data_IF_800471359001
#
_entry.id   IF_800471359001
#
_cell.length_a   1.000
_cell.length_b   1.000
_cell.length_c   1.000
_cell.angle_alpha   90.00
_cell.angle_beta   90.00
_cell.angle_gamma   90.00
#
_symmetry.space_group_name_H-M   'P 1'
#
loop_
_entity.id
_entity.type
_entity.pdbx_description
1 polymer ?
#
# COMPACT_ATOMS: atom_id res chain seq x y z
N UNK A 1 -18.76 -2.28 -1.81
CA UNK A 1 -18.61 -1.25 -1.81
C UNK A 1 -17.83 -0.30 -2.75
N UNK A 2 -18.27 0.43 -3.46
CA UNK A 2 -18.26 0.79 -4.80
C UNK A 2 -16.37 0.84 -4.68
N UNK A 3 -15.84 0.67 -5.90
CA UNK A 3 -14.49 0.71 -6.21
C UNK A 3 -14.49 2.52 -6.22
N UNK A 4 -12.76 2.71 -5.54
CA UNK A 4 -12.38 4.10 -5.36
C UNK A 4 -11.57 4.37 -6.56
N UNK A 5 -11.77 5.67 -7.39
CA UNK A 5 -11.21 6.26 -8.77
C UNK A 5 -10.27 7.29 -8.41
N UNK A 6 -8.96 7.26 -8.44
CA UNK A 6 -8.27 7.99 -8.53
C UNK A 6 -7.82 9.02 -9.53
N UNK A 7 -7.86 10.40 -9.48
CA UNK A 7 -7.27 11.06 -10.51
C UNK A 7 -5.97 10.88 -11.29
N UNK A 8 -5.35 10.68 -12.36
CA UNK A 8 -4.26 10.15 -12.72
C UNK A 8 -2.59 10.92 -12.33
N UNK A 9 -3.23 12.32 -11.45
CA UNK A 9 -1.92 13.10 -11.38
C UNK A 9 -1.97 12.25 -9.79
N UNK A 10 -3.16 12.06 -8.76
CA UNK A 10 -3.36 11.19 -7.15
C UNK A 10 -2.17 9.86 -7.71
N UNK A 11 -2.71 9.41 -8.54
CA UNK A 11 -2.28 7.96 -9.44
C UNK A 11 -0.61 8.21 -9.35
N UNK A 12 -0.52 8.97 -9.63
CA UNK A 12 1.05 8.89 -10.49
C UNK A 12 1.87 9.21 -8.97
N UNK A 13 1.19 10.07 -8.26
CA UNK A 13 2.05 10.20 -6.94
C UNK A 13 1.55 9.22 -5.68
N UNK A 14 0.67 8.27 -6.06
CA UNK A 14 0.83 6.90 -5.10
C UNK A 14 1.55 5.82 -5.30
N UNK A 15 1.75 6.01 -6.71
CA UNK A 15 2.47 4.89 -7.56
C UNK A 15 4.31 5.60 -7.59
N UNK A 16 4.36 6.40 -7.03
CA UNK A 16 6.45 7.17 -6.95
C UNK A 16 6.21 7.37 -8.56
N UNK A 17 5.63 7.41 -9.18
CA UNK A 17 5.86 7.94 -10.29
C UNK A 17 5.38 9.73 -10.97
N UNK A 18 6.47 9.78 -12.01
CA UNK A 18 5.87 11.13 -12.67
C UNK A 18 4.77 10.99 -13.43
N UNK A 19 4.23 12.38 -13.77
CA UNK A 19 2.91 11.99 -13.99
C UNK A 19 2.85 11.99 -15.64
N UNK A 20 3.87 11.87 -16.61
CA UNK A 20 4.05 12.04 -17.81
C UNK A 20 4.68 10.32 -18.09
N UNK A 21 4.98 9.80 -17.15
CA UNK A 21 5.26 8.31 -17.14
C UNK A 21 4.01 7.21 -16.60
N UNK A 22 3.09 7.93 -15.70
CA UNK A 22 1.97 7.25 -15.68
C UNK A 22 0.58 7.49 -17.21
N UNK A 23 0.68 8.52 -17.70
CA UNK A 23 -0.25 8.78 -18.92
C UNK A 23 0.85 7.75 -20.01
N UNK A 24 1.99 7.59 -20.18
CA UNK A 24 2.36 6.61 -20.85
C UNK A 24 2.20 5.08 -20.45
N UNK A 25 1.97 4.70 -19.17
CA UNK A 25 1.69 3.55 -18.79
C UNK A 25 0.14 3.06 -19.08
N UNK A 26 -0.71 4.39 -19.45
CA UNK A 26 -2.41 3.88 -19.70
C UNK A 26 -2.46 3.95 -21.23
N UNK A 27 -1.44 4.69 -21.80
CA UNK A 27 -1.21 4.12 -23.32
C UNK A 27 -0.65 3.23 -23.77
N UNK A 28 0.46 2.56 -23.19
CA UNK A 28 0.95 1.37 -23.31
C UNK A 28 0.01 0.21 -22.71
N UNK A 29 -1.06 0.34 -22.28
CA UNK A 29 -2.00 -0.60 -21.52
C UNK A 29 -1.67 -1.27 -20.64
N UNK A 30 -0.61 -1.19 -20.11
CA UNK A 30 0.33 -1.12 -18.47
C UNK A 30 -0.62 -1.04 -17.58
N UNK A 31 -1.41 0.19 -17.04
CA UNK A 31 -2.32 0.17 -16.20
C UNK A 31 -3.36 1.12 -16.68
N UNK A 32 -4.35 0.17 -16.42
CA UNK A 32 -5.84 0.23 -16.78
C UNK A 32 -6.56 1.43 -16.27
N UNK A 33 -7.43 2.20 -17.01
CA UNK A 33 -8.20 3.49 -16.50
C UNK A 33 -9.42 3.45 -16.77
N UNK A 34 -10.24 3.99 -16.61
CA UNK A 34 -11.64 4.31 -16.71
C UNK A 34 -11.79 5.58 -16.79
N UNK A 35 -12.76 5.76 -18.23
CA UNK A 35 -13.03 7.03 -18.42
C UNK A 35 -14.48 7.75 -17.42
N UNK A 36 -14.79 8.85 -17.49
CA UNK A 36 -16.11 9.23 -16.38
C UNK A 36 -16.75 10.01 -18.23
N UNK A 37 -17.76 9.76 -18.00
CA UNK A 37 -18.94 9.95 -18.92
C UNK A 37 -18.41 11.66 -19.55
N UNK A 38 -17.62 12.64 -18.70
CA UNK A 38 -16.54 13.71 -19.61
C UNK A 38 -15.73 13.49 -20.19
N UNK A 39 -15.45 12.48 -20.36
CA UNK A 39 -14.05 11.30 -21.00
C UNK A 39 -12.93 11.70 -20.36
N UNK A 40 -12.57 12.12 -19.25
CA UNK A 40 -12.00 12.30 -18.54
C UNK A 40 -11.15 11.01 -17.75
N UNK A 41 -9.73 10.41 -17.66
CA UNK A 41 -9.09 9.26 -16.92
C UNK A 41 -9.48 9.09 -15.36
N UNK A 42 -9.94 7.89 -15.01
CA UNK A 42 -9.60 7.90 -13.60
C UNK A 42 -8.84 6.39 -13.81
N UNK A 43 -8.17 6.67 -12.43
CA UNK A 43 -7.12 5.17 -12.25
C UNK A 43 -8.07 3.92 -10.89
N UNK A 44 -8.47 3.20 -11.83
CA UNK A 44 -8.80 1.88 -9.84
C UNK A 44 -8.11 1.93 -9.09
N UNK A 45 -8.62 1.85 -7.80
CA UNK A 45 -7.61 1.45 -6.88
C UNK A 45 -7.20 0.59 -6.85
N UNK A 46 -7.88 -0.74 -7.56
CA UNK A 46 -7.07 -2.13 -7.59
C UNK A 46 -5.70 -1.84 -8.54
N UNK A 47 -5.98 -1.33 -9.62
CA UNK A 47 -4.84 -0.92 -10.36
C UNK A 47 -3.50 -0.46 -9.77
N UNK A 48 -3.40 0.75 -9.21
CA UNK A 48 -2.62 1.80 -7.94
C UNK A 48 -2.27 0.24 -7.18
N UNK A 49 -2.82 -0.24 -5.97
CA UNK A 49 -2.64 -1.56 -5.62
C UNK A 49 -1.59 -2.62 -5.98
N UNK A 50 -2.27 -3.42 -7.44
CA UNK A 50 -1.34 -3.81 -7.74
C UNK A 50 0.02 -3.63 -8.54
N UNK A 51 -0.07 -2.70 -9.01
CA UNK A 51 1.71 -2.02 -9.37
C UNK A 51 2.90 -1.54 -8.02
N UNK A 52 2.20 -0.96 -7.04
CA UNK A 52 2.95 -1.27 -5.69
C UNK A 52 3.49 -2.47 -5.52
N UNK A 53 2.69 -3.43 -5.43
CA UNK A 53 3.53 -4.81 -5.48
C UNK A 53 4.37 -5.21 -6.51
N UNK A 54 3.78 -4.96 -8.02
CA UNK A 54 4.89 -5.59 -8.64
C UNK A 54 6.82 -4.60 -8.83
N UNK A 55 6.20 -3.03 -8.62
CA UNK A 55 7.79 -2.19 -7.84
C UNK A 55 8.32 -2.87 -7.09
N UNK A 56 7.77 -3.67 -5.45
CA UNK A 56 8.40 -4.00 -4.54
C UNK A 56 8.85 -5.72 -5.46
N UNK A 57 8.87 -5.80 -6.52
CA UNK A 57 9.26 -7.66 -7.00
C UNK A 57 10.32 -6.62 -8.00
N UNK A 58 10.74 -5.48 -8.15
CA UNK A 58 11.91 -4.83 -8.91
C UNK A 58 12.95 -4.05 -8.32
N UNK A 59 12.47 -3.31 -7.03
CA UNK A 59 13.77 -2.85 -6.49
C UNK A 59 14.67 -3.93 -6.27
N UNK A 60 15.98 -3.79 -6.80
CA UNK A 60 17.37 -4.02 -6.09
C UNK A 60 17.98 -3.85 -5.18
N UNK A 61 19.14 -4.69 -3.80
CA UNK A 61 19.26 -5.01 -2.74
C UNK A 61 19.29 -4.51 -2.31
N UNK A 62 19.93 -3.04 -2.36
CA UNK A 62 19.78 -2.00 -1.07
C UNK A 62 18.92 -1.75 -0.10
N UNK A 63 17.23 -1.47 -0.31
CA UNK A 63 16.45 -1.13 0.69
C UNK A 63 15.97 -2.83 1.02
N UNK A 64 15.66 -3.84 0.50
CA UNK A 64 15.20 -5.44 1.03
C UNK A 64 16.74 -5.63 1.95
N UNK A 65 17.78 -5.10 2.39
CA UNK A 65 19.03 -5.26 2.80
C UNK A 65 18.61 -5.37 4.50
N UNK A 66 17.58 -4.41 4.82
CA UNK A 66 17.48 -4.27 6.37
C UNK A 66 16.03 -5.00 6.71
N UNK A 67 15.64 -5.11 6.02
CA UNK A 67 14.20 -5.72 6.02
C UNK A 67 14.56 -7.71 5.95
N UNK A 68 15.67 -8.17 5.99
CA UNK A 68 16.09 -9.32 5.62
C UNK A 68 16.93 -10.23 7.24
N UNK A 69 17.17 -9.27 7.61
CA UNK A 69 17.74 -9.34 9.02
C UNK A 69 17.05 -9.40 10.33
N UNK A 70 15.48 -9.45 10.39
CA UNK A 70 14.45 -9.66 11.47
C UNK A 70 14.06 -10.84 11.36
N UNK A 71 13.30 -11.40 12.55
CA UNK A 71 13.14 -12.90 12.62
C UNK A 71 11.55 -12.84 12.21
N UNK A 72 10.98 -11.95 12.06
CA UNK A 72 9.50 -12.04 11.64
C UNK A 72 9.23 -12.95 10.27
N UNK A 73 8.97 -13.48 9.64
CA UNK A 73 8.85 -14.37 8.87
C UNK A 73 7.15 -13.69 7.75
N UNK A 74 6.51 -13.24 8.11
CA UNK A 74 5.22 -13.00 7.71
C UNK A 74 5.50 -11.57 6.99
N UNK A 75 6.22 -10.80 5.95
CA UNK A 75 6.20 -9.53 5.83
C UNK A 75 5.17 -9.15 4.68
N UNK A 76 4.37 -8.61 4.67
CA UNK A 76 2.99 -8.43 4.00
C UNK A 76 3.25 -6.80 3.27
N UNK A 77 3.57 -6.45 2.13
CA UNK A 77 3.88 -5.12 2.17
C UNK A 77 2.39 -4.40 1.34
N UNK A 78 1.94 -3.01 1.70
CA UNK A 78 0.64 -2.47 1.40
C UNK A 78 0.62 -1.30 1.94
N UNK A 79 -0.66 -0.78 1.50
CA UNK A 79 -0.58 1.37 1.51
C UNK A 79 -1.86 1.09 3.33
N UNK A 80 -0.79 2.00 3.85
CA UNK A 80 -1.56 2.74 5.07
C UNK A 80 -2.65 3.53 4.70
N UNK A 81 -4.23 2.84 5.01
CA UNK A 81 -5.18 3.42 4.26
C UNK A 81 -5.88 3.96 5.76
N UNK A 82 -5.59 3.57 7.18
CA UNK A 82 -6.13 4.74 8.10
C UNK A 82 -5.36 4.52 9.29
N UNK A 83 -5.03 5.56 10.12
CA UNK A 83 -4.46 5.68 11.25
C UNK A 83 -4.83 6.72 12.15
N UNK A 84 -5.16 6.03 13.13
CA UNK A 84 -6.06 6.39 14.64
C UNK A 84 -5.04 6.40 16.02
N UNK A 85 -5.26 7.49 16.39
CA UNK A 85 -4.47 7.43 17.87
C UNK A 85 -5.36 7.90 19.65
N UNK A 86 -5.41 7.21 20.06
CA UNK A 86 -6.21 7.30 21.38
C UNK A 86 -5.24 7.04 22.41
N UNK A 87 -4.76 8.16 23.55
CA UNK A 87 -3.66 7.72 24.79
C UNK A 87 -2.70 7.18 24.87
N UNK A 88 -2.69 6.06 24.79
CA UNK A 88 -0.95 5.53 24.71
C UNK A 88 -1.07 4.03 23.41
N UNK A 89 -2.40 4.01 22.81
CA UNK A 89 -2.72 2.94 21.78
C UNK A 89 -2.88 3.76 20.40
N UNK A 90 -1.93 3.46 19.02
CA UNK A 90 -1.99 3.81 17.72
C UNK A 90 -2.34 2.62 17.43
N UNK A 91 -3.74 2.65 16.23
CA UNK A 91 -4.42 1.85 15.28
C UNK A 91 -3.56 1.97 14.16
N UNK A 92 -3.22 0.98 13.29
CA UNK A 92 -3.17 1.42 11.93
C UNK A 92 -3.43 -0.10 11.33
N UNK A 93 -3.87 0.65 10.25
CA UNK A 93 -4.60 -0.25 8.67
C UNK A 93 -3.98 -0.72 8.05
N UNK A 94 -3.61 -1.19 7.43
CA UNK A 94 -2.72 -1.83 5.93
C UNK A 94 -3.64 -2.39 4.66
N UNK A 95 -3.65 -1.80 3.97
CA UNK A 95 -4.32 -2.18 2.37
C UNK A 95 -3.71 -3.46 1.61
N UNK A 96 -3.76 -4.71 1.73
CA UNK A 96 -2.57 -5.63 1.23
C UNK A 96 -3.72 -6.59 0.09
N UNK A 97 -3.23 -6.01 -1.61
CA UNK A 97 -4.45 -7.06 -2.23
C UNK A 97 -5.55 -7.00 -1.76
N UNK A 98 -6.69 -5.78 -1.30
CA UNK A 98 -7.36 -5.69 -1.64
C UNK A 98 -8.07 -6.56 -0.23
N UNK A 99 -6.94 -6.62 0.78
CA UNK A 99 -7.52 -7.55 2.42
C UNK A 99 -7.26 -6.15 2.99
N UNK A 100 -7.62 -5.73 4.55
CA UNK A 100 -7.05 -5.10 5.60
C UNK A 100 -6.49 -5.94 6.64
N UNK A 101 -5.07 -5.60 6.94
CA UNK A 101 -4.80 -6.08 8.34
C UNK A 101 -4.46 -4.66 9.01
N UNK A 102 -5.32 -4.81 10.25
CA UNK A 102 -5.29 -3.94 11.21
C UNK A 102 -3.82 -4.56 12.13
N UNK A 103 -3.10 -3.21 12.84
CA UNK A 103 -2.39 -3.20 13.98
C UNK A 103 -2.81 -2.73 14.80
N UNK A 104 -2.11 -2.96 15.94
CA UNK A 104 -2.06 -1.68 17.26
C UNK A 104 -0.65 -2.20 17.75
N UNK A 105 -0.28 -0.89 17.97
CA UNK A 105 1.40 -0.35 18.66
C UNK A 105 0.76 0.71 19.91
N UNK A 106 2.20 1.19 19.94
CA UNK A 106 1.99 2.40 20.68
C UNK A 106 1.30 3.31 20.23
N UNK A 107 1.25 4.88 20.73
CA UNK A 107 0.95 5.85 20.24
C UNK A 107 2.23 6.93 19.77
N UNK A 108 3.55 6.42 20.65
CA UNK A 108 4.85 6.84 20.36
C UNK A 108 5.10 6.49 19.34
N UNK A 109 5.02 5.00 18.64
CA UNK A 109 5.64 4.43 17.82
C UNK A 109 4.83 4.77 16.45
N UNK A 110 3.85 5.41 16.85
CA UNK A 110 2.91 5.85 15.03
C UNK A 110 3.39 7.05 14.73
N UNK A 111 4.14 7.89 16.21
CA UNK A 111 4.28 9.45 15.99
C UNK A 111 6.33 9.40 15.65
N UNK A 112 7.15 8.45 16.35
CA UNK A 112 8.21 7.91 15.83
C UNK A 112 8.54 8.11 14.31
N UNK A 113 7.79 6.46 13.82
CA UNK A 113 7.26 6.35 12.35
C UNK A 113 7.26 6.92 11.64
N UNK A 114 6.63 8.55 12.01
CA UNK A 114 5.99 9.20 10.87
C UNK A 114 4.40 8.41 10.51
N UNK A 115 3.71 7.51 10.35
CA UNK A 115 2.87 6.95 10.04
C UNK A 115 1.26 7.65 9.78
N UNK A 116 1.46 7.79 8.45
CA UNK A 116 0.58 8.23 7.70
C UNK A 116 -0.68 7.60 7.09
N UNK A 117 -1.75 7.72 6.88
CA UNK A 117 -2.22 7.30 5.52
C UNK A 117 -1.96 7.90 4.00
N UNK A 118 -1.81 6.98 3.03
CA UNK A 118 -1.19 6.67 2.09
C UNK A 118 -0.10 6.31 2.12
N UNK A 119 1.10 5.94 2.81
CA UNK A 119 2.10 6.04 2.63
C UNK A 119 2.30 4.42 2.42
N UNK A 120 3.35 3.79 2.29
CA UNK A 120 3.87 2.07 2.00
C UNK A 120 3.99 2.00 3.36
N UNK A 121 3.83 0.77 3.68
CA UNK A 121 4.21 0.38 4.78
C UNK A 121 4.23 -0.98 4.91
N UNK A 122 4.86 -2.04 5.81
CA UNK A 122 4.82 -3.30 5.65
C UNK A 122 4.03 -3.86 7.82
N UNK A 123 3.65 -5.03 7.37
CA UNK A 123 3.06 -5.63 7.87
C UNK A 123 4.06 -7.04 8.70
N UNK A 124 4.54 -6.75 9.88
CA UNK A 124 5.58 -7.68 10.05
C UNK A 124 5.38 -8.75 11.20
N UNK A 125 4.81 -9.69 10.94
CA UNK A 125 4.65 -10.97 11.71
C UNK A 125 4.55 -11.82 11.76
N UNK A 126 5.44 -12.28 13.17
CA UNK A 126 6.11 -13.60 13.94
C UNK A 126 5.20 -14.23 13.34
N UNK A 127 5.99 -15.67 13.32
CA UNK A 127 5.32 -16.78 12.81
C UNK A 127 4.70 -17.94 13.31
N UNK A 128 4.80 -17.32 14.88
CA UNK A 128 4.60 -18.03 16.07
C UNK A 128 3.13 -17.32 16.68
N UNK A 129 2.67 -16.45 15.80
CA UNK A 129 1.45 -16.01 16.28
C UNK A 129 0.64 -15.51 15.05
N UNK A 130 0.56 -16.65 13.92
CA UNK A 130 -0.57 -16.43 12.92
C UNK A 130 -1.56 -17.87 12.91
N UNK A 131 -2.57 -17.95 13.33
CA UNK A 131 -3.82 -18.75 13.15
C UNK A 131 -4.25 -19.47 11.97
N UNK A 132 -4.87 -20.70 11.92
CA UNK A 132 -5.15 -21.47 10.58
C UNK A 132 -6.09 -21.88 11.52
N UNK A 133 -7.41 -21.77 10.30
CA UNK A 133 -8.58 -22.73 10.29
C UNK A 133 -8.83 -23.38 9.18
N UNK A 134 -9.64 -24.40 9.05
CA UNK A 134 -9.95 -24.74 7.78
C UNK A 134 -11.57 -24.69 7.61
N UNK A 135 -11.81 -24.54 6.38
CA UNK A 135 -12.70 -24.15 5.28
C UNK A 135 -13.66 -24.84 4.77
#
# INVERSE_FOLDING_TARGET
>A
MPELLFKPRDAARLLGVSYPALKQWVYKRKLRSVKTPGGHHRIPQSEVDRLLHRADKKSGPGLRSSFRRISGRNQLVGRIVDVRTSGLIGQVVISIGGQHITSLITADAVREMGLKKGQTAAALIKATEVMIIKV
#
